data_IF_246313617317
#
_entry.id   IF_246313617317
#
_cell.length_a   1.000
_cell.length_b   1.000
_cell.length_c   1.000
_cell.angle_alpha   90.00
_cell.angle_beta   90.00
_cell.angle_gamma   90.00
#
_symmetry.space_group_name_H-M   'P 1'
#
loop_
_entity.id
_entity.type
_entity.pdbx_description
1 polymer ?
#
# COMPACT_ATOMS: atom_id res chain seq x y z
N UNK A 1 17.81 6.22 5.54
CA UNK A 1 16.44 7.08 5.44
C UNK A 1 15.72 6.57 6.54
N UNK A 2 14.97 7.16 7.80
CA UNK A 2 14.49 6.31 8.82
C UNK A 2 13.34 5.83 8.60
N UNK A 3 12.37 5.89 7.37
CA UNK A 3 10.96 5.18 6.97
C UNK A 3 11.78 3.76 6.66
N UNK A 4 13.07 3.77 5.92
CA UNK A 4 13.25 2.06 5.60
C UNK A 4 13.39 1.31 6.51
N UNK A 5 13.47 1.59 7.71
CA UNK A 5 13.82 0.79 9.51
C UNK A 5 12.07 0.22 9.62
N UNK A 6 11.10 1.42 9.42
CA UNK A 6 9.64 1.46 9.89
C UNK A 6 8.53 0.44 8.98
N UNK A 7 9.15 0.51 7.59
CA UNK A 7 7.75 -0.33 6.60
C UNK A 7 8.56 -1.58 6.46
N UNK A 8 8.36 -2.66 5.34
CA UNK A 8 8.17 -4.26 5.34
C UNK A 8 9.08 -3.96 3.96
N UNK A 9 9.72 -5.24 3.95
CA UNK A 9 10.60 -4.90 2.89
C UNK A 9 9.58 -5.02 1.56
N UNK A 10 8.80 -5.53 1.21
CA UNK A 10 7.56 -5.80 0.07
C UNK A 10 7.26 -3.98 -0.58
N UNK A 11 7.55 -3.19 0.46
CA UNK A 11 7.31 -1.63 -0.22
C UNK A 11 8.45 -0.91 -0.69
N UNK A 12 8.25 -1.17 -2.00
CA UNK A 12 9.48 0.00 -3.27
C UNK A 12 9.17 0.89 -3.61
N UNK A 13 7.99 1.52 -3.15
CA UNK A 13 7.69 2.73 -3.92
C UNK A 13 8.80 4.19 -2.68
N UNK A 14 8.88 4.69 -2.93
CA UNK A 14 10.00 6.18 -2.83
C UNK A 14 10.73 5.58 -1.39
N UNK A 15 11.54 4.77 -1.52
CA UNK A 15 12.72 4.07 -0.60
C UNK A 15 13.79 4.24 -1.43
N UNK A 16 14.69 4.76 -0.95
CA UNK A 16 16.31 4.93 -1.42
C UNK A 16 16.51 3.46 -1.34
N UNK A 17 16.93 3.43 -2.69
CA UNK A 17 17.58 2.10 -2.66
C UNK A 17 16.07 0.38 -3.23
N UNK A 18 15.52 0.88 -3.31
CA UNK A 18 14.29 -0.06 -3.59
C UNK A 18 14.15 0.15 -5.34
N UNK A 19 13.68 -0.41 -5.99
CA UNK A 19 13.52 -0.44 -7.75
C UNK A 19 12.38 -0.97 -8.00
N UNK A 20 11.28 -0.15 -8.79
CA UNK A 20 10.39 -0.70 -9.73
C UNK A 20 10.49 -1.94 -10.73
N UNK A 21 11.64 -2.11 -10.72
CA UNK A 21 12.04 -3.04 -11.84
C UNK A 21 12.25 -4.54 -10.98
N UNK A 22 12.20 -4.17 -9.95
CA UNK A 22 12.55 -5.54 -9.38
C UNK A 22 11.00 -6.08 -9.36
N UNK A 23 10.19 -5.55 -8.98
CA UNK A 23 8.82 -5.55 -9.01
C UNK A 23 8.20 -5.92 -10.24
N UNK A 24 8.17 -5.56 -11.31
CA UNK A 24 7.91 -5.80 -12.38
C UNK A 24 8.18 -6.97 -13.01
N UNK A 25 9.82 -7.24 -12.52
CA UNK A 25 10.92 -8.72 -13.09
C UNK A 25 9.84 -9.34 -12.21
N UNK A 26 9.93 -10.00 -10.71
CA UNK A 26 9.09 -10.76 -10.03
C UNK A 26 8.23 -11.21 -10.50
N UNK A 27 6.71 -10.18 -10.75
CA UNK A 27 5.48 -10.11 -11.40
C UNK A 27 5.10 -11.31 -12.61
N UNK A 28 6.32 -10.91 -13.34
CA UNK A 28 6.51 -11.08 -14.58
C UNK A 28 6.42 -12.27 -14.82
N UNK A 29 7.63 -13.04 -13.95
CA UNK A 29 8.43 -14.73 -13.39
C UNK A 29 6.75 -15.30 -12.88
N UNK A 30 6.25 -14.31 -12.01
CA UNK A 30 4.75 -15.06 -11.33
C UNK A 30 3.79 -15.43 -12.03
N UNK A 31 3.67 -14.39 -13.04
CA UNK A 31 2.41 -15.04 -13.88
C UNK A 31 2.92 -15.80 -14.95
N UNK A 32 4.26 -15.99 -15.50
CA UNK A 32 4.41 -17.52 -16.54
C UNK A 32 3.75 -18.79 -15.67
N UNK A 33 4.10 -18.44 -14.02
CA UNK A 33 3.53 -19.75 -13.45
C UNK A 33 2.50 -19.96 -13.12
N UNK A 34 1.62 -19.10 -13.48
CA UNK A 34 0.32 -19.16 -13.18
C UNK A 34 -0.56 -20.40 -14.22
N UNK A 35 0.23 -20.78 -15.06
CA UNK A 35 0.00 -22.02 -15.67
C UNK A 35 -0.01 -23.15 -15.48
N UNK A 36 1.29 -23.09 -14.58
CA UNK A 36 1.93 -24.08 -13.84
C UNK A 36 0.66 -25.05 -13.09
N UNK A 37 0.77 -26.28 -13.24
CA UNK A 37 -0.21 -27.11 -12.41
C UNK A 37 -0.03 -27.05 -11.19
N UNK A 38 -0.46 -26.77 -10.43
CA UNK A 38 -0.72 -27.23 -8.70
C UNK A 38 -1.69 -27.40 -8.11
N UNK A 39 -1.35 -28.08 -6.92
CA UNK A 39 -2.37 -28.91 -5.90
C UNK A 39 -3.38 -28.37 -6.05
N UNK A 40 -3.45 -26.86 -6.02
CA UNK A 40 -5.11 -26.12 -5.90
C UNK A 40 -4.99 -24.84 -7.03
N UNK A 41 -4.29 -25.22 -7.82
CA UNK A 41 -3.94 -23.81 -8.61
C UNK A 41 -3.16 -22.21 -7.84
N UNK A 42 -2.61 -22.03 -8.69
CA UNK A 42 -2.00 -20.09 -7.96
C UNK A 42 -3.29 -19.21 -8.58
N UNK A 43 -2.92 -17.97 -7.50
CA UNK A 43 -3.87 -16.95 -8.03
C UNK A 43 -3.16 -15.74 -7.69
N UNK A 44 -3.50 -14.58 -8.89
CA UNK A 44 -2.28 -12.99 -8.86
C UNK A 44 -3.46 -12.12 -8.20
N UNK A 45 -3.53 -11.51 -7.34
CA UNK A 45 -4.50 -10.34 -7.46
C UNK A 45 -4.22 -9.15 -7.80
N UNK A 46 -4.25 -8.61 -8.88
CA UNK A 46 -3.83 -6.71 -8.72
C UNK A 46 -5.35 -6.06 -7.82
N UNK A 47 -4.82 -5.25 -7.36
CA UNK A 47 -5.82 -4.22 -6.61
C UNK A 47 -5.17 -3.17 -6.57
N UNK A 48 -5.75 -1.89 -7.38
CA UNK A 48 -6.05 -0.58 -7.58
C UNK A 48 -6.99 0.24 -6.91
N UNK A 49 -6.14 1.12 -5.80
CA UNK A 49 -6.97 1.99 -5.03
C UNK A 49 -6.94 3.80 -5.53
N UNK A 50 -8.69 3.23 -6.17
CA UNK A 50 -9.65 4.32 -7.18
C UNK A 50 -9.43 5.70 -5.81
N UNK A 51 -8.47 6.61 -6.56
CA UNK A 51 -8.39 8.02 -5.78
C UNK A 51 -7.81 8.35 -4.69
N UNK A 52 -6.58 7.11 -4.67
CA UNK A 52 -5.95 6.57 -3.30
C UNK A 52 -5.54 7.79 -1.89
N UNK A 53 -4.54 9.06 -2.82
CA UNK A 53 -4.63 10.33 -1.87
C UNK A 53 -6.53 10.56 -1.30
N UNK A 54 -7.28 11.44 -2.35
CA UNK A 54 -8.24 11.74 -1.63
C UNK A 54 -9.36 11.19 -1.19
N UNK A 55 -9.34 9.69 -0.60
CA UNK A 55 -10.12 8.68 -0.27
C UNK A 55 -9.40 8.71 1.01
N UNK A 56 -8.56 8.71 1.95
CA UNK A 56 -7.71 8.33 3.27
C UNK A 56 -8.92 9.32 3.94
N UNK A 57 -8.98 8.02 4.99
CA UNK A 57 -10.00 8.70 6.13
C UNK A 57 -8.74 8.94 7.27
N UNK A 58 -8.91 10.57 7.60
CA UNK A 58 -8.01 11.09 8.61
C UNK A 58 -7.65 10.03 9.69
N UNK A 59 -8.71 9.78 10.80
CA UNK A 59 -8.81 8.72 11.91
C UNK A 59 -7.89 7.72 11.62
N UNK A 60 -7.85 7.42 10.16
CA UNK A 60 -6.98 5.84 9.87
C UNK A 60 -5.33 6.52 10.08
N UNK A 61 -5.39 7.43 9.52
CA UNK A 61 -3.59 8.53 9.76
C UNK A 61 -3.48 8.52 10.97
N UNK A 62 -4.00 8.90 11.51
CA UNK A 62 -4.18 9.11 13.42
C UNK A 62 -3.71 7.81 13.82
N UNK A 63 -4.63 6.98 13.59
CA UNK A 63 -4.21 5.32 14.53
C UNK A 63 -3.04 4.82 13.82
N UNK A 64 -2.66 5.00 12.46
CA UNK A 64 -1.50 4.77 11.71
C UNK A 64 -0.33 5.01 12.36
N UNK A 65 -0.13 6.02 12.74
CA UNK A 65 0.85 6.93 13.61
C UNK A 65 1.05 6.68 14.91
N UNK A 66 0.07 6.24 15.68
CA UNK A 66 0.25 6.35 16.83
C UNK A 66 0.75 4.20 17.09
N UNK A 67 0.35 3.55 16.16
CA UNK A 67 0.74 2.27 16.00
C UNK A 67 2.10 1.72 15.53
N UNK A 68 2.63 2.98 14.81
CA UNK A 68 3.87 3.42 14.63
C UNK A 68 4.72 4.02 15.72
N UNK A 69 4.28 4.30 16.81
CA UNK A 69 4.71 4.97 18.04
C UNK A 69 4.84 6.15 18.19
N UNK A 70 4.59 6.99 17.15
CA UNK A 70 5.47 8.47 17.14
C UNK A 70 4.24 9.05 18.05
N UNK A 71 5.44 10.11 18.60
CA UNK A 71 4.73 10.85 19.79
C UNK A 71 3.23 11.47 19.92
N UNK A 72 3.05 11.74 20.67
CA UNK A 72 1.09 12.69 20.48
C UNK A 72 1.00 13.93 20.05
N UNK A 73 2.45 14.80 20.03
CA UNK A 73 2.59 15.88 19.65
C UNK A 73 2.78 15.98 18.13
N UNK A 74 3.31 15.35 17.80
CA UNK A 74 3.81 14.72 16.11
C UNK A 74 2.06 14.84 15.72
N UNK A 75 1.69 13.89 16.16
CA UNK A 75 0.25 13.40 16.02
C UNK A 75 -0.26 14.26 15.50
N UNK A 76 -0.79 15.02 16.74
CA UNK A 76 -1.72 16.26 16.79
C UNK A 76 -0.98 17.55 15.36
N UNK A 77 0.26 17.49 15.09
CA UNK A 77 0.80 18.37 14.28
C UNK A 77 0.23 17.96 12.61
N UNK A 78 0.17 16.83 12.29
CA UNK A 78 0.18 16.10 11.48
C UNK A 78 -1.25 16.20 10.69
N UNK A 79 -2.40 15.64 12.04
CA UNK A 79 -3.84 15.77 12.34
C UNK A 79 -4.18 17.44 11.72
N UNK A 80 -3.46 18.45 12.40
CA UNK A 80 -4.12 19.83 12.02
C UNK A 80 -3.49 20.10 10.53
N UNK A 81 -2.34 19.81 10.24
CA UNK A 81 -1.85 19.70 8.55
C UNK A 81 -2.72 19.32 7.59
N UNK A 82 -3.52 18.10 7.95
CA UNK A 82 -4.19 17.64 6.78
C UNK A 82 -5.98 17.76 7.03
N UNK A 83 -6.66 18.34 8.61
CA UNK A 83 -7.45 18.51 8.42
C UNK A 83 -7.82 20.18 8.40
N UNK A 84 -6.81 21.41 8.44
CA UNK A 84 -7.44 22.51 8.18
C UNK A 84 -7.39 23.32 7.25
N UNK A 85 -6.54 22.47 6.11
CA UNK A 85 -6.65 23.23 4.51
C UNK A 85 -8.31 23.07 4.23
N UNK A 86 -8.02 24.57 3.50
CA UNK A 86 -9.22 24.90 2.44
C UNK A 86 -9.39 24.52 1.11
N UNK A 87 -10.01 24.19 0.25
CA UNK A 87 -9.69 23.78 -1.07
C UNK A 87 -10.60 24.88 -2.00
N UNK A 88 -10.08 25.31 -3.20
CA UNK A 88 -11.34 25.98 -4.05
C UNK A 88 -11.05 25.34 -5.43
N UNK A 89 -12.35 25.30 -6.42
CA UNK A 89 -12.36 24.67 -7.57
C UNK A 89 -11.69 25.75 -8.54
N UNK A 90 -10.38 25.49 -9.57
CA UNK A 90 -10.73 26.50 -10.79
C UNK A 90 -11.23 26.35 -11.92
N UNK A 91 -11.60 27.20 -12.45
CA UNK A 91 -12.69 26.77 -13.19
C UNK A 91 -11.78 28.04 -14.22
N UNK A 92 -11.82 27.48 -15.66
CA UNK A 92 -11.39 28.93 -16.77
C UNK A 92 -10.16 29.91 -16.38
N UNK A 93 -9.18 29.02 -15.25
CA UNK A 93 -8.23 29.83 -14.48
C UNK A 93 -8.43 31.13 -13.53
N UNK A 94 -10.34 30.96 -13.04
CA UNK A 94 -10.31 31.40 -12.21
C UNK A 94 -10.55 30.50 -10.63
N UNK A 95 -9.79 31.08 -9.60
CA UNK A 95 -10.60 29.96 -8.43
C UNK A 95 -12.24 30.34 -8.09
N UNK A 96 -12.91 29.48 -7.90
CA UNK A 96 -14.37 29.53 -7.68
C UNK A 96 -14.83 28.52 -6.10
N UNK A 97 -15.30 29.85 -5.28
CA UNK A 97 -15.53 28.86 -3.95
C UNK A 97 -14.51 28.10 -3.05
N UNK A 98 -14.74 28.15 -1.56
CA UNK A 98 -13.97 27.67 -0.75
C UNK A 98 -15.09 26.57 -0.01
N UNK A 99 -14.31 25.10 0.38
CA UNK A 99 -14.48 24.22 0.81
C UNK A 99 -13.46 23.36 1.84
N UNK A 100 -14.04 22.84 2.76
CA UNK A 100 -13.17 21.92 3.57
C UNK A 100 -13.51 20.62 3.33
N UNK A 101 -12.76 19.85 2.78
CA UNK A 101 -12.55 18.36 2.93
C UNK A 101 -12.54 17.43 4.14
N UNK A 102 -12.73 16.76 4.17
CA UNK A 102 -13.24 15.83 5.66
C UNK A 102 -12.55 14.55 5.47
N UNK A 103 -11.60 14.31 4.26
CA UNK A 103 -11.03 13.54 4.32
C UNK A 103 -9.76 13.77 3.16
N UNK A 104 -8.79 12.76 3.03
CA UNK A 104 -7.78 12.51 1.88
C UNK A 104 -6.54 13.22 2.48
N UNK A 105 -5.56 12.85 1.08
CA UNK A 105 -4.44 13.80 1.73
C UNK A 105 -4.21 14.67 0.13
N UNK A 106 -2.81 15.83 0.26
CA UNK A 106 -2.74 16.24 -0.65
C UNK A 106 -1.58 15.77 -1.77
N UNK A 107 -2.52 16.05 -2.73
CA UNK A 107 -1.54 15.14 -4.30
C UNK A 107 -0.43 16.26 -3.95
N UNK A 108 0.48 15.97 -4.66
CA UNK A 108 1.83 16.73 -4.57
C UNK A 108 2.63 17.06 -3.50
N UNK A 109 2.45 16.70 -2.04
CA UNK A 109 2.96 17.57 -0.63
C UNK A 109 3.81 16.16 -0.34
N UNK A 110 5.12 16.21 0.39
CA UNK A 110 5.83 15.46 0.48
C UNK A 110 5.55 14.80 1.36
N UNK A 111 4.92 15.59 2.55
CA UNK A 111 4.04 14.51 3.88
C UNK A 111 3.40 13.25 3.35
N UNK A 112 2.45 13.97 2.40
CA UNK A 112 1.63 12.90 1.84
C UNK A 112 1.65 11.66 1.63
N UNK A 113 2.96 11.75 1.22
CA UNK A 113 3.46 10.35 0.21
C UNK A 113 4.07 9.69 1.43
N UNK A 114 4.76 10.13 2.61
CA UNK A 114 5.42 9.53 3.59
C UNK A 114 4.07 8.91 4.12
N UNK A 115 3.27 9.54 4.30
CA UNK A 115 1.63 9.38 5.29
C UNK A 115 0.99 7.64 4.31
N UNK A 116 0.65 7.95 3.48
CA UNK A 116 0.70 7.05 2.57
C UNK A 116 1.08 5.59 2.79
N UNK A 117 2.72 6.03 2.40
CA UNK A 117 3.32 4.57 2.62
C UNK A 117 3.52 4.80 4.00
N UNK A 118 3.21 4.85 5.00
CA UNK A 118 3.10 4.09 6.34
C UNK A 118 1.66 3.25 6.29
N UNK A 119 0.46 4.07 5.63
CA UNK A 119 -0.76 3.43 5.80
C UNK A 119 -0.95 1.88 5.50
N UNK A 120 -0.10 2.16 4.15
CA UNK A 120 0.21 0.93 3.28
C UNK A 120 0.18 0.17 3.85
N UNK A 121 2.25 0.52 4.59
CA UNK A 121 2.20 -0.55 5.36
C UNK A 121 1.82 -1.67 6.46
N UNK A 122 0.74 -1.10 7.26
CA UNK A 122 -0.48 -1.73 7.84
C UNK A 122 -0.75 -2.82 7.35
N UNK A 123 -1.36 -2.79 5.88
CA UNK A 123 -1.60 -3.63 4.78
C UNK A 123 -0.61 -4.84 4.70
N UNK A 124 0.32 -4.23 4.10
CA UNK A 124 1.63 -5.13 4.29
C UNK A 124 1.67 -6.16 5.40
N UNK A 125 1.65 -5.85 6.29
CA UNK A 125 1.84 -6.69 7.84
C UNK A 125 0.49 -7.49 8.17
N UNK A 126 -0.82 -6.62 8.07
CA UNK A 126 -1.50 -7.51 7.52
C UNK A 126 -1.56 -8.67 7.10
N UNK A 127 -1.48 -8.50 5.71
CA UNK A 127 -1.28 -9.48 4.71
C UNK A 127 -0.17 -10.59 5.58
N UNK A 128 1.11 -10.06 5.59
CA UNK A 128 2.50 -11.22 6.28
C UNK A 128 1.52 -12.06 7.52
N UNK A 129 1.05 -11.78 8.46
CA UNK A 129 0.07 -12.10 9.48
C UNK A 129 -0.72 -12.89 9.21
N UNK A 130 -1.63 -12.53 8.27
CA UNK A 130 -2.38 -13.95 7.54
C UNK A 130 -2.16 -15.52 6.65
N UNK A 131 -1.00 -15.03 6.53
CA UNK A 131 -0.34 -15.58 5.37
C UNK A 131 0.94 -16.72 6.59
N UNK A 132 1.54 -16.24 7.67
CA UNK A 132 2.13 -16.88 8.70
C UNK A 132 1.54 -17.55 9.48
N UNK A 133 -0.64 -17.02 9.81
CA UNK A 133 -1.39 -17.96 10.31
C UNK A 133 -1.63 -19.37 9.31
N UNK A 134 -1.47 -19.17 8.32
CA UNK A 134 -2.01 -20.01 7.24
C UNK A 134 -3.32 -19.79 7.13
N UNK A 135 -4.02 -18.89 7.06
CA UNK A 135 -5.43 -18.67 6.68
C UNK A 135 -5.36 -18.33 5.21
N UNK A 136 -4.20 -17.75 5.09
CA UNK A 136 -4.04 -17.43 3.36
C UNK A 136 -2.72 -18.92 3.02
N UNK A 137 -2.93 -19.42 2.19
CA UNK A 137 -1.46 -20.40 1.43
C UNK A 137 -0.98 -18.93 0.42
N UNK A 138 0.41 -19.15 0.57
CA UNK A 138 1.45 -18.60 -0.19
C UNK A 138 1.03 -19.43 -1.50
N UNK A 139 1.50 -18.44 -2.52
CA UNK A 139 1.76 -18.55 -3.94
C UNK A 139 2.51 -20.08 -4.36
N UNK A 140 2.22 -21.17 -4.91
CA UNK A 140 3.62 -22.29 -5.32
C UNK A 140 4.12 -21.66 -6.18
N UNK A 141 5.51 -21.59 -5.47
CA UNK A 141 6.52 -21.94 -6.42
C UNK A 141 8.02 -22.56 -6.36
N UNK A 142 9.07 -22.91 -7.33
CA UNK A 142 10.04 -24.14 -7.38
C UNK A 142 10.57 -23.95 -5.58
N UNK A 143 11.06 -24.94 -5.31
CA UNK A 143 11.42 -25.24 -3.69
C UNK A 143 12.90 -24.74 -4.19
N UNK A 144 13.18 -23.89 -2.81
CA UNK A 144 14.37 -22.92 -3.02
C UNK A 144 14.73 -21.32 -3.20
N UNK A 145 12.96 -20.94 -3.75
CA UNK A 145 12.94 -19.56 -4.55
C UNK A 145 12.48 -19.03 -3.22
N UNK A 146 12.80 -17.79 -2.44
CA UNK A 146 11.98 -16.98 -2.07
C UNK A 146 10.76 -17.05 -1.94
N UNK A 147 9.70 -16.80 -0.71
CA UNK A 147 8.64 -16.73 -0.65
C UNK A 147 8.30 -15.49 -1.00
N UNK A 148 7.15 -14.75 -1.64
CA UNK A 148 6.82 -13.25 -1.94
C UNK A 148 5.33 -13.62 -1.76
N UNK A 149 4.99 -12.84 -0.56
CA UNK A 149 3.30 -12.67 -0.51
C UNK A 149 2.84 -11.98 -1.35
N UNK A 150 2.78 -10.34 -1.02
CA UNK A 150 2.48 -9.70 -2.09
C UNK A 150 3.96 -8.32 -2.62
N UNK A 151 3.67 -7.51 -3.42
CA UNK A 151 4.86 -6.23 -3.69
C UNK A 151 3.50 -5.23 -3.90
N UNK A 152 4.00 -3.87 -3.38
CA UNK A 152 3.45 -2.60 -3.40
C UNK A 152 4.31 -1.69 -3.57
N UNK A 153 3.77 -0.74 -4.78
CA UNK A 153 4.35 0.06 -5.44
C UNK A 153 3.20 1.50 -5.75
N UNK A 154 3.68 2.25 -4.70
CA UNK A 154 2.06 3.35 -4.61
C UNK A 154 1.13 2.64 -4.26
N UNK A 155 0.05 3.10 -5.04
CA UNK A 155 -1.19 2.85 -5.26
C UNK A 155 -1.69 1.42 -5.42
N UNK A 156 -0.62 0.59 -6.48
CA UNK A 156 -0.81 -0.85 -6.84
C UNK A 156 -0.01 -1.80 -5.85
N UNK A 157 -0.97 -2.67 -5.88
CA UNK A 157 -0.86 -3.75 -5.01
C UNK A 157 -1.27 -4.94 -5.91
N UNK A 158 0.28 -5.96 -5.74
CA UNK A 158 -0.06 -7.64 -6.27
C UNK A 158 0.06 -8.31 -5.13
N UNK A 159 -0.69 -9.27 -5.35
CA UNK A 159 -0.94 -10.39 -3.92
C UNK A 159 -0.77 -11.74 -4.92
N UNK A 160 -0.01 -12.44 -4.22
CA UNK A 160 0.23 -13.99 -4.84
C UNK A 160 -0.16 -14.62 -3.66
N UNK A 161 -1.14 -15.58 -4.14
CA UNK A 161 -1.63 -16.83 -2.98
C UNK A 161 -2.09 -18.16 -4.08
N UNK A 162 -2.04 -19.32 -2.74
CA UNK A 162 -2.96 -20.58 -3.73
C UNK A 162 -3.99 -20.33 -3.54
N UNK A 163 -4.86 -20.20 -4.73
CA UNK A 163 -6.36 -20.79 -4.55
C UNK A 163 -7.04 -21.72 -3.59
N UNK A 164 -8.21 -21.31 -3.69
CA UNK A 164 -9.23 -21.87 -2.37
C UNK A 164 -9.95 -23.31 -2.75
N UNK A 165 -10.80 -22.76 -3.92
CA UNK A 165 -11.37 -23.56 -4.50
C UNK A 165 -10.88 -24.00 -5.91
N UNK A 166 -10.47 -25.59 -6.29
CA UNK A 166 -10.40 -25.74 -7.93
C UNK A 166 -11.96 -25.20 -8.51
N UNK A 167 -11.24 -24.09 -9.59
CA UNK A 167 -12.53 -23.98 -10.72
C UNK A 167 -13.31 -25.53 -10.63
N UNK A 168 -14.46 -25.77 -11.08
CA UNK A 168 -14.75 -26.74 -11.66
C UNK A 168 -15.33 -26.63 -13.08
#
# INVERSE_FOLDING_TARGET
MVISHLISPEQDAFVKGRSIFENVTLTQEMTKMLHTKVRRGNVILKIDMSKAYDRVEWKFVDQTLHAFGFPDFFCKMIHNCITTPWFSVMMHGTFKGFFKSKRGLRYGDPISLYLFILMEDILSKMINKEMSEKHIFPFSHPSGAPVIYHLLYADDIVIFATASKMST
#
